data_IF_695048283033
#
_entry.id   IF_695048283033
#
_cell.length_a   1.000
_cell.length_b   1.000
_cell.length_c   1.000
_cell.angle_alpha   90.00
_cell.angle_beta   90.00
_cell.angle_gamma   90.00
#
_symmetry.space_group_name_H-M   'P 1'
#
loop_
_entity.id
_entity.type
_entity.pdbx_description
1 polymer ?
#
# COMPACT_ATOMS: atom_id res chain seq x y z
N UNK A 1 -5.01 21.95 0.83
CA UNK A 1 -4.56 20.49 1.25
C UNK A 1 -4.91 19.46 2.15
N UNK A 2 -6.22 18.84 1.81
CA UNK A 2 -6.01 17.78 2.99
C UNK A 2 -5.35 16.32 3.00
N UNK A 3 -4.76 16.15 3.79
CA UNK A 3 -3.75 15.09 4.06
C UNK A 3 -4.10 14.16 5.38
N UNK A 4 -3.99 12.48 5.04
CA UNK A 4 -4.56 11.75 5.96
C UNK A 4 -3.00 11.22 6.44
N UNK A 5 -3.36 10.98 7.80
CA UNK A 5 -2.11 10.18 8.32
C UNK A 5 -2.28 8.78 8.21
N UNK A 6 -1.55 8.01 8.13
CA UNK A 6 -1.18 6.61 8.48
C UNK A 6 -0.87 6.53 9.56
N UNK A 7 -1.75 5.59 10.68
CA UNK A 7 -1.02 5.29 11.61
C UNK A 7 -1.88 3.86 12.12
N UNK A 8 -0.98 2.78 12.34
CA UNK A 8 -1.82 1.41 13.35
C UNK A 8 -2.78 1.36 14.15
N UNK A 9 -3.68 2.41 13.82
CA UNK A 9 -4.87 2.60 14.71
C UNK A 9 -6.38 3.08 14.62
N UNK A 10 -7.08 1.56 14.76
CA UNK A 10 -8.52 1.68 14.01
C UNK A 10 -9.28 2.16 15.38
N UNK A 11 -9.48 3.50 14.80
CA UNK A 11 -10.80 4.03 16.13
C UNK A 11 -11.40 4.66 14.78
N UNK A 12 -12.78 4.70 15.20
CA UNK A 12 -13.74 5.54 14.35
C UNK A 12 -13.49 6.81 14.13
N UNK A 13 -13.70 7.38 15.48
CA UNK A 13 -13.31 8.76 15.99
C UNK A 13 -12.09 9.66 15.41
N UNK A 14 -11.43 9.16 14.76
CA UNK A 14 -9.78 9.80 14.10
C UNK A 14 -10.33 9.92 12.87
N UNK A 15 -11.71 9.39 12.16
CA UNK A 15 -11.51 9.82 10.45
C UNK A 15 -11.88 10.98 10.46
N UNK A 16 -12.31 11.89 10.96
CA UNK A 16 -12.81 13.55 11.12
C UNK A 16 -12.19 13.93 12.15
N UNK A 17 -10.92 14.53 12.31
CA UNK A 17 -10.60 15.38 13.42
C UNK A 17 -10.32 16.49 13.07
N UNK A 18 -10.33 17.31 13.99
CA UNK A 18 -9.68 18.79 13.48
C UNK A 18 -8.14 19.21 14.60
N UNK A 19 -7.44 19.39 13.41
CA UNK A 19 -6.20 19.53 13.87
C UNK A 19 -5.55 21.37 14.10
N UNK A 20 -4.42 21.38 14.58
CA UNK A 20 -4.20 22.78 14.64
C UNK A 20 -4.84 23.68 15.49
N UNK A 21 -5.65 23.66 16.63
CA UNK A 21 -6.24 24.07 17.48
C UNK A 21 -5.08 24.98 18.89
N UNK A 22 -5.38 26.14 18.46
CA UNK A 22 -4.46 26.69 19.37
C UNK A 22 -4.27 26.17 21.20
N UNK A 23 -3.02 25.93 21.11
CA UNK A 23 -3.25 25.60 22.83
C UNK A 23 -2.81 26.61 23.75
N UNK A 24 -1.66 26.53 24.52
CA UNK A 24 -0.68 27.35 24.81
C UNK A 24 -0.35 28.99 24.25
N UNK A 25 -0.50 29.34 22.87
CA UNK A 25 -0.55 30.86 22.11
C UNK A 25 0.93 30.13 21.88
N UNK A 26 1.37 29.15 21.20
CA UNK A 26 3.10 29.36 21.11
C UNK A 26 2.85 28.90 19.56
N UNK A 27 3.83 30.33 19.00
CA UNK A 27 4.33 30.10 18.20
C UNK A 27 4.49 28.92 16.90
N UNK A 28 4.49 28.00 17.39
CA UNK A 28 4.46 26.59 16.40
C UNK A 28 3.01 25.96 16.29
N UNK A 29 1.99 26.23 16.73
CA UNK A 29 0.55 26.20 16.59
C UNK A 29 -0.29 25.61 15.21
N UNK A 30 0.58 25.93 14.33
CA UNK A 30 0.03 25.63 12.37
C UNK A 30 -1.30 26.67 12.68
N UNK A 31 -2.06 25.85 11.73
CA UNK A 31 -3.46 27.19 11.49
C UNK A 31 -4.84 25.15 11.59
N UNK A 32 -5.45 26.17 12.27
CA UNK A 32 -7.30 24.99 12.54
C UNK A 32 -7.39 24.38 11.04
N UNK A 33 -7.27 22.98 10.87
CA UNK A 33 -7.56 22.20 9.91
C UNK A 33 -8.68 21.00 9.85
N UNK A 34 -8.93 21.01 9.02
CA UNK A 34 -9.70 18.94 8.91
C UNK A 34 -8.58 18.34 8.86
N UNK A 35 -8.51 16.94 9.13
CA UNK A 35 -7.62 16.01 8.95
C UNK A 35 -8.09 14.87 9.10
N UNK A 36 -7.45 13.26 8.79
CA UNK A 36 -7.96 12.38 9.42
C UNK A 36 -6.89 10.98 9.67
N UNK A 37 -7.51 10.52 10.38
CA UNK A 37 -6.64 9.22 10.61
C UNK A 37 -6.98 8.06 9.91
N UNK A 38 -6.10 7.06 9.18
CA UNK A 38 -6.01 6.16 8.21
C UNK A 38 -5.25 5.11 9.25
N UNK A 39 -5.68 3.38 8.94
CA UNK A 39 -5.34 2.67 9.30
C UNK A 39 -3.90 2.22 8.26
N UNK A 40 -2.49 1.65 8.16
CA UNK A 40 -1.50 1.77 7.54
C UNK A 40 -2.26 0.63 6.43
N UNK A 41 -2.94 -0.58 6.79
CA UNK A 41 -3.41 -1.58 5.39
C UNK A 41 -4.41 -1.25 4.94
N UNK A 42 -5.05 0.46 5.01
CA UNK A 42 -5.55 1.05 4.33
C UNK A 42 -5.29 2.15 3.50
N UNK A 43 -3.68 2.52 3.55
CA UNK A 43 -2.82 3.12 2.90
C UNK A 43 -2.53 2.77 1.31
N UNK A 44 -2.33 4.05 0.50
CA UNK A 44 -2.62 3.69 -0.70
C UNK A 44 -0.84 3.16 -1.33
N UNK A 45 -0.09 3.66 -0.42
CA UNK A 45 1.26 3.00 -0.13
C UNK A 45 1.22 1.12 -0.14
N UNK A 46 0.49 1.30 0.76
CA UNK A 46 0.14 -0.53 1.13
C UNK A 46 -0.24 -1.21 -0.58
N UNK A 47 -1.22 -0.36 -1.14
CA UNK A 47 -1.69 -0.80 -2.33
C UNK A 47 -0.77 -0.58 -3.49
N UNK A 48 -0.15 0.50 -3.59
CA UNK A 48 1.24 0.32 -4.54
C UNK A 48 2.38 -0.42 -4.38
N UNK A 49 2.90 -0.58 -3.11
CA UNK A 49 3.89 -1.84 -2.76
C UNK A 49 3.53 -3.08 -2.79
N UNK A 50 2.01 -3.29 -3.04
CA UNK A 50 1.43 -4.93 -3.50
C UNK A 50 1.46 -5.20 -4.94
N UNK A 51 1.78 -4.44 -5.97
CA UNK A 51 1.84 -4.36 -7.11
C UNK A 51 2.90 -3.98 -7.64
N UNK A 52 3.90 -3.20 -6.99
CA UNK A 52 5.15 -2.97 -7.41
C UNK A 52 5.94 -4.58 -7.89
N UNK A 53 6.43 -3.98 -9.55
CA UNK A 53 7.57 -5.42 -9.78
C UNK A 53 8.63 -5.49 -9.30
N UNK A 54 9.20 -4.26 -8.90
CA UNK A 54 10.66 -3.96 -8.34
C UNK A 54 10.91 -2.43 -7.75
N UNK A 55 11.58 -2.05 -7.28
CA UNK A 55 12.07 -0.94 -7.14
C UNK A 55 12.18 0.11 -7.94
N UNK A 56 12.70 0.16 -8.87
CA UNK A 56 12.58 0.85 -9.86
C UNK A 56 10.80 1.25 -10.26
N UNK A 57 9.93 0.28 -10.94
CA UNK A 57 9.04 0.27 -10.68
C UNK A 57 7.88 0.73 -9.50
N UNK A 58 8.34 0.47 -7.91
CA UNK A 58 7.86 1.06 -6.95
C UNK A 58 7.82 2.74 -7.08
N UNK A 59 9.29 3.25 -7.54
CA UNK A 59 9.46 4.66 -7.05
C UNK A 59 8.73 4.89 -8.25
N UNK A 60 8.89 4.58 -9.43
CA UNK A 60 7.73 5.12 -10.33
C UNK A 60 6.33 5.54 -9.74
N UNK A 61 6.06 4.32 -9.32
CA UNK A 61 4.63 4.50 -8.82
C UNK A 61 4.06 5.76 -7.69
N UNK A 62 5.32 5.59 -6.95
CA UNK A 62 5.19 6.60 -5.83
C UNK A 62 5.09 8.02 -6.22
N UNK A 63 6.24 8.08 -7.34
CA UNK A 63 6.35 9.51 -7.95
C UNK A 63 4.78 10.39 -8.21
N UNK A 64 4.12 9.07 -8.83
CA UNK A 64 2.96 9.76 -9.36
C UNK A 64 1.81 10.02 -8.23
N UNK A 65 1.93 9.71 -6.94
CA UNK A 65 1.05 10.18 -5.82
C UNK A 65 0.70 11.70 -6.01
N UNK A 66 -1.18 11.76 -6.32
CA UNK A 66 -1.72 12.68 -6.21
C UNK A 66 -1.50 13.36 -4.95
N UNK A 67 -0.68 14.56 -4.25
CA UNK A 67 -1.32 15.34 -3.52
C UNK A 67 -2.42 15.88 -2.77
N UNK A 68 -2.32 16.64 -4.05
CA UNK A 68 -3.32 18.02 -4.41
C UNK A 68 -3.54 18.57 -6.07
N UNK A 69 -4.45 19.42 -6.17
CA UNK A 69 -4.60 20.35 -7.27
C UNK A 69 -4.24 21.45 -6.62
N UNK A 70 -3.30 22.47 -8.09
CA UNK A 70 -3.47 23.29 -8.08
C UNK A 70 -4.75 24.25 -8.81
N UNK A 71 -4.57 25.73 -8.35
CA UNK A 71 -6.11 26.28 -8.43
C UNK A 71 -6.07 26.12 -10.06
N UNK A 72 -5.65 26.08 -11.12
CA UNK A 72 -5.80 25.61 -12.60
C UNK A 72 -6.43 24.36 -12.79
N UNK A 73 -6.33 23.07 -12.02
CA UNK A 73 -6.90 21.89 -11.75
C UNK A 73 -5.95 20.86 -11.85
N UNK A 74 -4.97 21.59 -12.43
CA UNK A 74 -3.76 20.24 -12.26
C UNK A 74 -3.20 19.72 -11.25
N UNK A 75 -3.09 18.26 -11.22
CA UNK A 75 -2.31 17.66 -10.19
C UNK A 75 -1.27 17.49 -9.64
N UNK A 76 -1.01 17.87 -8.15
CA UNK A 76 0.50 17.92 -8.15
C UNK A 76 0.89 16.82 -7.52
N UNK A 77 1.76 16.24 -7.53
CA UNK A 77 2.64 14.71 -7.35
C UNK A 77 3.58 14.63 -6.45
N UNK A 78 3.65 13.70 -5.76
CA UNK A 78 5.27 13.23 -5.03
C UNK A 78 6.58 13.94 -5.39
N UNK A 79 6.37 13.37 -6.99
CA UNK A 79 7.30 14.21 -7.96
C UNK A 79 7.71 15.49 -7.96
N UNK A 80 6.67 16.27 -7.95
CA UNK A 80 6.90 17.90 -7.97
C UNK A 80 6.97 18.78 -6.51
N UNK A 81 6.74 17.68 -5.39
CA UNK A 81 7.62 17.94 -4.43
C UNK A 81 8.81 17.46 -3.96
N UNK A 82 9.20 16.24 -4.70
CA UNK A 82 10.75 15.80 -4.53
C UNK A 82 10.77 15.17 -3.62
N UNK A 83 9.73 14.75 -3.17
CA UNK A 83 9.67 14.07 -1.80
C UNK A 83 9.51 11.92 -2.39
N UNK A 84 9.04 11.71 -3.16
CA UNK A 84 9.68 10.27 -4.07
C UNK A 84 10.74 9.68 -3.49
N UNK A 85 11.59 10.02 -3.57
CA UNK A 85 13.48 9.71 -3.04
C UNK A 85 12.95 9.09 -1.91
N UNK A 86 12.83 10.16 -0.76
CA UNK A 86 12.68 10.07 0.81
C UNK A 86 11.46 8.41 0.92
N UNK A 87 10.39 8.82 0.51
CA UNK A 87 9.33 7.78 0.76
C UNK A 87 10.25 6.20 -0.12
N UNK A 88 10.86 6.20 -0.82
CA UNK A 88 11.64 5.45 -1.83
C UNK A 88 12.13 4.99 -0.28
N UNK A 89 13.12 5.69 -0.13
CA UNK A 89 14.28 5.15 1.01
C UNK A 89 13.92 4.71 2.26
N UNK A 90 12.65 5.33 2.98
CA UNK A 90 11.63 4.73 4.10
C UNK A 90 11.04 2.90 3.49
N UNK A 91 10.66 3.18 2.49
CA UNK A 91 10.09 1.91 2.16
C UNK A 91 10.85 0.37 1.62
N UNK A 92 12.47 1.13 1.63
CA UNK A 92 13.35 -0.31 1.03
C UNK A 92 13.42 -1.37 1.57
N UNK A 93 13.53 -1.09 2.81
CA UNK A 93 12.72 -2.36 4.29
C UNK A 93 11.89 -2.88 3.96
N UNK A 94 10.85 -2.05 3.96
CA UNK A 94 9.50 -2.80 3.66
C UNK A 94 8.92 -3.65 2.40
N UNK A 95 9.88 -3.23 1.37
CA UNK A 95 9.65 -3.88 0.01
C UNK A 95 10.19 -5.45 -0.12
N UNK A 96 10.67 -5.44 1.14
CA UNK A 96 11.35 -7.36 1.16
C UNK A 96 10.44 -8.01 2.11
N UNK A 97 9.96 -9.00 0.95
CA UNK A 97 9.13 -9.95 1.73
C UNK A 97 9.85 -11.17 2.69
N UNK A 98 8.73 -11.14 3.93
CA UNK A 98 9.00 -11.37 5.12
C UNK A 98 9.03 -13.20 4.96
N UNK A 99 10.06 -13.84 5.11
CA UNK A 99 9.84 -15.06 5.52
C UNK A 99 9.82 -16.06 6.52
N UNK A 100 9.06 -16.72 6.75
CA UNK A 100 8.15 -17.57 7.75
C UNK A 100 8.14 -18.72 7.16
N UNK A 101 7.86 -20.12 8.52
CA UNK A 101 8.44 -21.19 8.34
C UNK A 101 6.69 -21.73 9.16
N UNK A 102 5.92 -22.53 8.67
CA UNK A 102 4.27 -23.29 9.08
C UNK A 102 5.09 -24.13 10.28
N UNK A 103 4.71 -24.80 10.93
CA UNK A 103 4.50 -25.36 11.78
C UNK A 103 5.30 -27.17 10.94
N UNK A 104 4.88 -27.36 10.33
CA UNK A 104 5.55 -28.46 9.38
C UNK A 104 6.24 -28.15 8.85
N UNK A 105 7.02 -27.26 8.84
CA UNK A 105 8.31 -26.82 7.91
C UNK A 105 8.35 -26.01 6.72
N UNK A 106 7.18 -25.71 6.41
CA UNK A 106 6.96 -24.44 4.96
C UNK A 106 7.25 -23.57 5.12
N UNK A 107 8.05 -22.58 3.40
CA UNK A 107 8.14 -21.57 4.12
C UNK A 107 6.91 -20.79 3.00
N UNK A 108 7.13 -19.48 3.90
CA UNK A 108 5.87 -18.19 3.59
C UNK A 108 6.17 -17.37 3.41
N UNK A 109 5.67 -16.39 2.32
CA UNK A 109 5.79 -15.54 2.41
C UNK A 109 5.40 -14.25 2.56
N UNK A 110 5.23 -13.31 3.61
CA UNK A 110 4.25 -12.68 4.00
C UNK A 110 4.36 -11.28 3.66
N UNK A 111 4.00 -10.30 2.64
CA UNK A 111 4.43 -9.13 2.36
C UNK A 111 3.00 -8.83 1.82
N UNK A 112 3.36 -6.97 2.14
CA UNK A 112 1.76 -6.24 1.49
C UNK A 112 0.66 -6.73 1.71
N UNK A 113 -0.07 -6.00 2.72
CA UNK A 113 -1.48 -6.24 2.90
C UNK A 113 -2.44 -5.42 2.77
N UNK A 114 -2.65 -4.88 1.71
CA UNK A 114 -3.62 -3.78 1.29
C UNK A 114 -4.75 -4.60 1.83
N UNK A 115 -5.47 -3.65 2.39
CA UNK A 115 -7.37 -4.04 3.37
C UNK A 115 -8.05 -3.35 2.36
N UNK A 116 -9.35 -3.96 2.91
CA UNK A 116 -10.67 -3.18 2.68
C UNK A 116 -10.82 -3.24 1.33
N UNK A 117 -11.44 -2.06 0.57
CA UNK A 117 -12.01 -1.63 -0.71
C UNK A 117 -10.53 -1.54 -1.51
N UNK A 118 -9.27 -1.24 -1.16
CA UNK A 118 -8.47 -1.51 -1.78
C UNK A 118 -7.48 -2.84 -2.11
N UNK A 119 -7.94 -3.70 -1.34
CA UNK A 119 -7.59 -5.13 -1.27
C UNK A 119 -6.76 -5.61 -2.66
N UNK A 120 -5.83 -6.59 -2.85
CA UNK A 120 -5.63 -7.12 -4.38
C UNK A 120 -6.31 -8.51 -4.08
N UNK A 121 -7.06 -9.01 -2.87
CA UNK A 121 -7.13 -10.55 -3.33
C UNK A 121 -6.15 -11.04 -2.45
N UNK A 122 -4.69 -10.85 -2.86
CA UNK A 122 -3.34 -11.90 -2.26
C UNK A 122 -2.51 -10.75 -2.02
N UNK A 123 -1.25 -11.35 -1.65
CA UNK A 123 0.49 -10.64 -1.14
C UNK A 123 0.72 -9.83 -2.42
N UNK A 124 2.35 -9.62 -2.44
CA UNK A 124 2.62 -8.43 -3.14
C UNK A 124 3.15 -9.75 -4.63
N UNK A 125 3.19 -9.38 -5.89
CA UNK A 125 3.89 -9.09 -6.95
C UNK A 125 5.34 -9.55 -6.43
N UNK A 126 5.40 -8.72 -5.85
CA UNK A 126 7.52 -9.05 -5.45
C UNK A 126 7.32 -10.46 -4.98
N UNK A 127 6.60 -10.83 -3.87
CA UNK A 127 6.48 -11.92 -2.98
C UNK A 127 6.37 -13.36 -4.02
N UNK A 128 5.04 -12.85 -4.88
CA UNK A 128 5.12 -13.60 -6.02
C UNK A 128 6.24 -14.72 -6.85
N UNK A 129 6.96 -13.55 -7.16
CA UNK A 129 8.02 -13.80 -8.17
C UNK A 129 9.41 -14.29 -7.22
N UNK A 130 9.28 -14.02 -5.83
CA UNK A 130 10.53 -14.57 -4.97
C UNK A 130 9.93 -16.39 -4.88
N UNK A 131 8.32 -16.47 -4.62
CA UNK A 131 8.24 -17.79 -4.64
C UNK A 131 8.41 -18.40 -5.88
N UNK A 132 8.01 -18.03 -6.73
CA UNK A 132 8.21 -18.85 -7.68
C UNK A 132 9.18 -19.36 -8.40
N UNK A 133 10.35 -18.75 -8.01
CA UNK A 133 11.96 -18.97 -7.76
C UNK A 133 12.28 -19.60 -7.10
N UNK A 134 11.93 -19.98 -5.99
CA UNK A 134 12.31 -20.75 -5.11
C UNK A 134 11.74 -22.11 -4.72
N UNK A 135 10.39 -22.66 -5.08
CA UNK A 135 9.69 -23.65 -5.01
C UNK A 135 9.06 -24.25 -6.63
N UNK A 136 8.83 -25.24 -6.77
CA UNK A 136 8.14 -25.67 -7.59
C UNK A 136 6.44 -25.52 -7.87
N UNK A 137 5.56 -25.07 -6.51
CA UNK A 137 4.57 -25.04 -6.57
C UNK A 137 4.37 -23.53 -5.42
N UNK A 138 4.02 -22.90 -5.87
CA UNK A 138 3.22 -21.44 -5.14
C UNK A 138 1.99 -21.39 -4.85
N UNK A 139 1.17 -21.93 -3.86
CA UNK A 139 0.35 -21.32 -3.18
C UNK A 139 0.02 -20.24 -2.65
N UNK A 140 -1.09 -19.50 -3.18
CA UNK A 140 -1.67 -17.91 -2.75
C UNK A 140 -2.91 -18.11 -2.29
N UNK A 141 -3.25 -17.00 -1.74
CA UNK A 141 -4.91 -16.77 -1.09
C UNK A 141 -5.45 -15.75 -1.82
N UNK A 142 -6.40 -15.57 -2.62
CA UNK A 142 -7.39 -14.30 -2.67
C UNK A 142 -8.91 -14.15 -1.57
N UNK A 143 -8.67 -13.28 -1.00
CA UNK A 143 -9.32 -13.44 0.20
C UNK A 143 -10.93 -12.48 -0.45
N UNK A 144 -11.74 -12.65 0.55
CA UNK A 144 -13.19 -12.94 0.51
C UNK A 144 -13.81 -14.19 -0.33
N UNK A 145 -14.76 -14.30 -1.34
CA UNK A 145 -15.52 -14.85 -1.98
C UNK A 145 -14.64 -14.43 -3.51
N UNK A 146 -15.04 -15.91 -4.31
CA UNK A 146 -14.34 -15.42 -5.70
C UNK A 146 -15.25 -14.29 -6.52
N UNK A 147 -15.61 -14.05 -6.24
CA UNK A 147 -16.75 -12.30 -6.75
C UNK A 147 -16.00 -11.33 -6.51
N UNK A 148 -15.04 -11.63 -5.03
CA UNK A 148 -14.58 -10.11 -4.81
C UNK A 148 -12.51 -10.50 -5.07
N UNK A 149 -12.37 -11.21 -4.53
CA UNK A 149 -10.90 -11.58 -3.58
C UNK A 149 -10.18 -12.04 -5.07
N UNK A 150 -11.33 -13.42 -6.11
CA UNK A 150 -10.31 -13.71 -7.43
C UNK A 150 -10.48 -12.99 -8.19
N UNK A 151 -11.31 -12.55 -8.64
CA UNK A 151 -11.51 -11.14 -9.39
C UNK A 151 -10.72 -10.35 -9.00
N UNK A 152 -10.47 -9.71 -8.47
CA UNK A 152 -9.50 -8.66 -8.48
C UNK A 152 -7.92 -9.07 -8.40
N UNK A 153 -7.40 -10.28 -8.47
CA UNK A 153 -6.36 -11.08 -8.35
C UNK A 153 -6.39 -11.23 -10.11
N UNK A 154 -7.07 -11.84 -10.36
CA UNK A 154 -7.31 -12.05 -11.95
C UNK A 154 -7.43 -10.70 -12.88
N UNK A 155 -8.18 -10.09 -12.84
CA UNK A 155 -8.37 -8.17 -13.21
C UNK A 155 -7.01 -7.38 -13.11
N UNK A 156 -7.32 -7.17 -11.90
CA UNK A 156 -5.90 -6.15 -11.61
C UNK A 156 -4.32 -6.81 -11.18
N UNK A 157 -3.85 -7.92 -10.20
CA UNK A 157 -2.65 -8.91 -10.16
C UNK A 157 -2.23 -8.64 -11.43
N UNK A 158 -2.88 -10.26 -12.03
CA UNK A 158 -2.57 -10.83 -12.51
C UNK A 158 -2.19 -10.28 -14.38
N UNK A 159 -3.17 -9.09 -14.48
CA UNK A 159 -2.91 -8.01 -15.40
C UNK A 159 -1.66 -7.35 -15.38
N UNK A 160 -1.23 -7.01 -14.22
CA UNK A 160 -0.12 -6.16 -13.92
C UNK A 160 1.18 -6.54 -13.48
N UNK A 161 1.13 -7.91 -13.14
CA UNK A 161 2.04 -8.95 -12.73
C UNK A 161 2.92 -9.77 -14.16
N UNK A 162 2.02 -10.14 -14.93
CA UNK A 162 2.00 -11.10 -16.13
C UNK A 162 1.81 -12.04 -15.39
N UNK A 163 1.52 -12.61 -14.51
CA UNK A 163 1.59 -14.26 -13.82
C UNK A 163 0.22 -14.57 -13.84
N UNK A 164 0.01 -15.59 -13.88
CA UNK A 164 -1.16 -16.50 -14.09
C UNK A 164 -1.38 -17.52 -13.32
N UNK A 165 -2.15 -17.93 -13.02
CA UNK A 165 -2.47 -19.14 -11.79
C UNK A 165 -2.73 -20.17 -13.15
N UNK A 166 -2.10 -21.52 -12.69
CA UNK A 166 -2.22 -22.84 -13.24
C UNK A 166 -3.92 -23.33 -12.99
N UNK A 167 -3.97 -23.20 -11.65
CA UNK A 167 -5.44 -23.75 -11.11
C UNK A 167 -5.67 -22.79 -10.31
N UNK A 168 -6.95 -22.86 -9.39
CA UNK A 168 -7.90 -22.21 -8.87
C UNK A 168 -8.99 -23.59 -8.34
N UNK A 169 -9.05 -22.99 -6.82
CA UNK A 169 -9.91 -23.89 -5.88
C UNK A 169 -10.74 -23.23 -4.63
#
# INVERSE_FOLDING_TARGET
VGMGWAMDFCCQALRNVIIGIEGDGRRNDGFMMRSRFDITAASEIMSIMSLARDLPDLRKRLSRVVLAFDRAGNPVTTADLEVDGAMMAWLLEASKPNLIQTIEGQPVLVHAGPFGNIALGQSSIIADRVALKLSDIHVTESGFGSEIGYEKFWNVKCHMSGLKPDAAV
#
